data_IF_226181663800
#
_entry.id   IF_226181663800
#
_cell.length_a   1.000
_cell.length_b   1.000
_cell.length_c   1.000
_cell.angle_alpha   90.00
_cell.angle_beta   90.00
_cell.angle_gamma   90.00
#
_symmetry.space_group_name_H-M   'P 1'
#
loop_
_entity.id
_entity.type
_entity.pdbx_description
1 polymer ?
#
# COMPACT_ATOMS: atom_id res chain seq x y z
N UNK A 1 13.88 16.55 -27.23
CA UNK A 1 13.74 15.41 -26.16
C UNK A 1 12.62 15.56 -25.47
N UNK A 2 12.13 13.89 -25.92
CA UNK A 2 10.34 13.40 -25.30
C UNK A 2 11.05 13.04 -24.25
N UNK A 3 10.05 12.93 -23.16
CA UNK A 3 9.85 12.58 -21.95
C UNK A 3 10.56 11.42 -21.86
N UNK A 4 9.96 10.55 -22.58
CA UNK A 4 10.79 9.13 -22.40
C UNK A 4 12.31 8.71 -23.17
N UNK A 5 12.81 9.84 -23.79
CA UNK A 5 13.83 9.71 -24.03
C UNK A 5 14.54 9.75 -23.08
N UNK A 6 13.99 11.52 -21.99
CA UNK A 6 15.64 11.87 -20.60
C UNK A 6 14.62 10.28 -19.90
N UNK A 7 14.20 9.88 -19.62
CA UNK A 7 13.44 8.57 -18.51
C UNK A 7 14.49 7.68 -19.27
N UNK A 8 14.48 7.11 -20.13
CA UNK A 8 15.85 5.69 -20.48
C UNK A 8 17.13 6.36 -20.30
N UNK A 9 17.43 7.90 -20.97
CA UNK A 9 18.63 8.10 -20.52
C UNK A 9 19.22 7.99 -18.96
N UNK A 10 18.14 8.58 -18.37
CA UNK A 10 18.65 8.41 -16.57
C UNK A 10 18.77 7.23 -16.38
N UNK A 11 17.85 6.22 -16.65
CA UNK A 11 18.04 4.89 -16.11
C UNK A 11 19.28 4.00 -16.63
N UNK A 12 19.60 4.75 -17.55
CA UNK A 12 20.70 3.79 -18.43
C UNK A 12 22.08 4.27 -17.11
N UNK A 13 21.95 5.14 -16.81
CA UNK A 13 22.98 5.39 -16.07
C UNK A 13 23.29 5.21 -13.98
N UNK A 14 22.01 4.17 -14.30
CA UNK A 14 21.23 4.19 -12.56
C UNK A 14 22.37 2.84 -12.18
N UNK A 15 23.07 2.63 -10.60
CA UNK A 15 23.10 1.55 -10.05
C UNK A 15 22.18 0.59 -9.92
N UNK A 16 22.84 -0.65 -10.30
CA UNK A 16 21.41 -1.28 -10.22
C UNK A 16 20.46 -1.64 -9.18
N UNK A 17 20.74 -1.29 -7.96
CA UNK A 17 20.40 -1.63 -6.42
C UNK A 17 18.99 -0.51 -7.18
N UNK A 18 19.61 0.84 -7.47
CA UNK A 18 18.11 1.54 -7.48
C UNK A 18 17.50 1.69 -8.98
N UNK A 19 18.14 0.89 -9.66
CA UNK A 19 17.34 0.34 -11.07
C UNK A 19 15.81 -1.05 -10.77
N UNK A 20 16.21 -1.42 -9.30
CA UNK A 20 15.52 -2.51 -9.45
C UNK A 20 14.07 -1.36 -7.97
N UNK A 21 14.68 -1.14 -7.49
CA UNK A 21 13.39 0.49 -7.23
C UNK A 21 12.75 0.82 -7.53
N UNK A 22 13.84 1.53 -8.57
CA UNK A 22 13.02 2.45 -9.74
C UNK A 22 11.55 1.44 -10.71
N UNK A 23 12.06 0.02 -10.66
CA UNK A 23 11.47 -0.35 -11.72
C UNK A 23 10.19 -0.97 -10.67
N UNK A 24 9.95 -1.27 -8.97
CA UNK A 24 9.16 -1.59 -8.16
C UNK A 24 8.18 0.06 -8.23
N UNK A 25 8.80 0.83 -8.37
CA UNK A 25 7.99 1.89 -7.98
C UNK A 25 7.06 1.88 -9.83
N UNK A 26 7.67 2.01 -10.55
CA UNK A 26 7.11 2.09 -12.04
C UNK A 26 6.02 1.33 -12.06
N UNK A 27 5.93 -0.35 -11.67
CA UNK A 27 4.94 -1.12 -11.22
C UNK A 27 3.74 -1.13 -10.79
N UNK A 28 4.46 -0.22 -9.29
CA UNK A 28 3.21 0.44 -8.66
C UNK A 28 2.48 1.52 -9.05
N UNK A 29 2.94 2.41 -10.07
CA UNK A 29 2.38 3.30 -10.35
C UNK A 29 1.54 3.29 -11.37
N UNK A 30 2.05 2.17 -12.42
CA UNK A 30 0.98 1.45 -13.53
C UNK A 30 0.12 0.42 -12.72
N UNK A 31 -0.12 0.08 -11.66
CA UNK A 31 -1.16 -0.92 -11.22
C UNK A 31 -2.02 0.14 -10.44
N UNK A 32 -1.70 1.54 -9.78
CA UNK A 32 -2.46 2.70 -9.50
C UNK A 32 -3.04 3.17 -10.62
N UNK A 33 -2.44 3.63 -11.68
CA UNK A 33 -3.15 4.41 -13.11
C UNK A 33 -4.08 3.35 -13.29
N UNK A 34 -3.64 1.64 -13.77
CA UNK A 34 -5.10 1.65 -14.11
C UNK A 34 -6.71 0.89 -13.19
N UNK A 35 -6.45 0.84 -11.35
CA UNK A 35 -7.12 0.88 -10.73
C UNK A 35 -7.98 2.28 -10.41
N UNK A 36 -6.91 3.47 -10.44
CA UNK A 36 -8.22 4.84 -11.29
C UNK A 36 -8.48 4.73 -12.29
N UNK A 37 -8.16 4.40 -13.50
CA UNK A 37 -8.72 4.19 -14.34
C UNK A 37 -10.43 3.65 -14.62
N UNK A 38 -10.47 1.93 -14.19
CA UNK A 38 -11.78 1.44 -13.67
C UNK A 38 -12.67 2.05 -13.16
N UNK A 39 -11.97 2.56 -11.92
CA UNK A 39 -13.02 2.91 -10.55
C UNK A 39 -14.14 4.16 -11.03
N UNK A 40 -12.80 5.07 -12.20
CA UNK A 40 -13.65 6.41 -13.23
C UNK A 40 -14.91 5.22 -14.35
N UNK A 41 -14.42 4.64 -14.57
CA UNK A 41 -14.97 3.73 -15.75
C UNK A 41 -16.40 3.24 -14.61
N UNK A 42 -16.26 2.40 -13.81
CA UNK A 42 -17.39 1.90 -13.10
C UNK A 42 -18.42 2.92 -12.19
N UNK A 43 -18.16 4.01 -12.55
CA UNK A 43 -19.08 5.30 -12.04
C UNK A 43 -18.86 5.56 -10.04
N UNK A 44 -17.42 4.46 -9.81
CA UNK A 44 -17.22 4.52 -8.24
C UNK A 44 -16.22 5.44 -8.33
N UNK A 45 -15.93 5.86 -7.00
CA UNK A 45 -15.18 6.84 -6.11
C UNK A 45 -13.40 5.91 -6.36
N UNK A 46 -12.40 6.45 -6.80
CA UNK A 46 -11.37 6.21 -6.80
C UNK A 46 -10.51 7.22 -5.44
N UNK A 47 -10.10 6.15 -4.33
CA UNK A 47 -9.57 6.12 -3.28
C UNK A 47 -7.77 6.32 -3.02
N UNK A 48 -7.17 7.01 -3.57
CA UNK A 48 -5.78 6.98 -3.54
C UNK A 48 -5.00 6.22 -2.01
N UNK A 49 -3.99 5.53 -2.70
CA UNK A 49 -3.93 4.81 -1.37
C UNK A 49 -3.15 5.58 -0.54
N UNK A 50 -2.97 5.96 0.63
CA UNK A 50 -2.49 7.25 1.14
C UNK A 50 -1.24 7.38 1.61
N UNK A 51 -0.72 6.20 1.46
CA UNK A 51 0.73 6.28 2.09
C UNK A 51 0.80 5.80 3.38
N UNK A 52 0.71 6.50 3.97
CA UNK A 52 0.11 6.58 5.76
C UNK A 52 0.10 5.47 5.88
N UNK A 53 0.65 4.83 6.89
CA UNK A 53 0.69 3.73 7.89
C UNK A 53 -0.74 3.26 8.18
N UNK A 54 -1.34 2.43 7.97
CA UNK A 54 -2.87 2.00 9.02
C UNK A 54 -2.48 2.15 10.56
N UNK A 55 -1.14 2.32 11.04
CA UNK A 55 -0.60 2.36 12.30
C UNK A 55 -1.00 4.07 12.64
N UNK A 56 -1.36 4.67 11.90
CA UNK A 56 -1.82 6.29 11.85
C UNK A 56 -3.06 6.11 13.04
N UNK A 57 -3.91 5.14 12.71
CA UNK A 57 -5.53 4.77 13.61
C UNK A 57 -5.02 4.04 14.96
N UNK A 58 -3.99 3.59 14.98
CA UNK A 58 -3.77 2.52 16.10
C UNK A 58 -3.74 3.02 17.39
N UNK A 59 -3.35 4.79 17.10
CA UNK A 59 -3.20 5.70 18.39
C UNK A 59 -2.25 4.81 19.50
N UNK A 60 -2.31 4.96 20.55
CA UNK A 60 -1.33 4.66 21.50
C UNK A 60 -1.92 2.84 21.79
N UNK A 61 -1.78 2.09 20.53
CA UNK A 61 -2.02 1.05 21.04
C UNK A 61 -0.68 0.18 21.50
N UNK A 62 -0.96 -0.31 22.33
CA UNK A 62 0.49 -1.13 23.43
C UNK A 62 -0.13 -2.27 23.79
N UNK A 63 0.53 -3.30 23.52
CA UNK A 63 -0.56 -4.01 24.09
C UNK A 63 -0.71 -5.52 22.98
N UNK A 64 -0.21 -6.84 23.28
CA UNK A 64 -0.58 -7.82 22.89
C UNK A 64 -2.07 -8.28 23.18
N UNK A 65 -3.24 -7.57 23.50
CA UNK A 65 -4.43 -7.85 23.94
C UNK A 65 -5.16 -9.30 23.26
N UNK A 66 -4.67 -9.74 22.55
CA UNK A 66 -5.57 -11.10 22.00
C UNK A 66 -5.84 -11.77 22.81
N UNK A 67 -5.02 -12.18 24.00
CA UNK A 67 -5.41 -13.22 25.13
C UNK A 67 -6.72 -12.79 25.75
N UNK A 68 -6.57 -11.37 26.46
CA UNK A 68 -7.34 -10.66 27.41
C UNK A 68 -8.98 -10.91 26.26
N UNK A 69 -9.05 -10.42 25.03
CA UNK A 69 -10.03 -10.69 24.14
C UNK A 69 -10.61 -11.71 24.11
N UNK A 70 -9.72 -12.66 23.82
CA UNK A 70 -10.48 -13.93 23.80
C UNK A 70 -10.58 -14.91 24.82
N UNK A 71 -10.43 -14.05 26.00
CA UNK A 71 -10.49 -15.20 27.44
C UNK A 71 -11.90 -14.07 27.41
N UNK A 72 -12.30 -12.97 27.52
CA UNK A 72 -13.66 -12.12 27.28
C UNK A 72 -14.56 -13.11 26.61
N UNK A 73 -14.49 -13.14 25.31
CA UNK A 73 -15.43 -14.22 24.39
C UNK A 73 -15.64 -15.18 24.82
N UNK A 74 -14.82 -16.13 25.25
CA UNK A 74 -15.16 -17.37 25.51
C UNK A 74 -15.93 -17.62 27.27
N UNK A 75 -15.27 -16.52 28.16
CA UNK A 75 -16.15 -16.60 29.20
C UNK A 75 -17.52 -16.05 28.98
N UNK A 76 -18.03 -15.02 27.97
CA UNK A 76 -19.21 -14.90 27.38
C UNK A 76 -20.11 -16.02 26.76
N UNK A 77 -18.97 -16.83 26.11
CA UNK A 77 -20.01 -17.94 25.19
C UNK A 77 -20.03 -19.06 26.43
N UNK A 78 -19.39 -19.16 27.63
CA UNK A 78 -19.56 -20.21 28.21
C UNK A 78 -18.69 -21.77 27.83
N UNK A 79 -17.49 -21.34 26.77
CA UNK A 79 -16.79 -22.28 26.27
C UNK A 79 -15.72 -22.11 27.19
N UNK A 80 -15.43 -23.22 28.75
CA UNK A 80 -14.26 -23.03 29.31
C UNK A 80 -13.66 -23.74 28.18
#
# INVERSE_FOLDING_TARGET
MTVRERLMAEIGDLPNGLVVQALALIQFLKVDYLRRQTALASGGFYRPRSGRSPLRHAGKWAGDDLLDCLDLVRSNRGIV
#
